data_IF_767801573731
#
_entry.id   IF_767801573731
#
_cell.length_a   1.000
_cell.length_b   1.000
_cell.length_c   1.000
_cell.angle_alpha   90.00
_cell.angle_beta   90.00
_cell.angle_gamma   90.00
#
_symmetry.space_group_name_H-M   'P 1'
#
loop_
_entity.id
_entity.type
_entity.pdbx_description
1 polymer ?
#
# COMPACT_ATOMS: atom_id res chain seq x y z
N UNK A 1 -0.61 -28.80 -24.70
CA UNK A 1 -1.22 -29.58 -24.96
C UNK A 1 -2.68 -28.38 -24.77
N UNK A 2 -3.64 -27.92 -25.14
CA UNK A 2 -4.15 -27.03 -24.84
C UNK A 2 -5.58 -27.30 -23.66
N UNK A 3 -4.80 -27.35 -22.64
CA UNK A 3 -5.88 -27.52 -21.49
C UNK A 3 -7.39 -26.91 -21.51
N UNK A 4 -8.40 -27.33 -21.55
CA UNK A 4 -9.63 -26.99 -21.63
C UNK A 4 -10.10 -25.94 -20.17
N UNK A 5 -9.21 -26.00 -18.85
CA UNK A 5 -9.43 -25.34 -18.12
C UNK A 5 -8.64 -23.52 -17.85
N UNK A 6 -7.61 -23.42 -18.77
CA UNK A 6 -7.17 -21.96 -18.60
C UNK A 6 -6.91 -21.21 -20.22
N UNK A 7 -6.89 -20.49 -19.90
CA UNK A 7 -6.21 -19.32 -21.48
C UNK A 7 -4.99 -19.34 -20.99
N UNK A 8 -4.00 -19.59 -22.53
CA UNK A 8 -2.91 -19.89 -22.51
C UNK A 8 -2.94 -18.24 -23.17
N UNK A 9 -2.81 -17.27 -22.91
CA UNK A 9 -2.67 -16.44 -23.34
C UNK A 9 -0.93 -15.89 -23.52
N UNK A 10 -0.82 -15.05 -24.38
CA UNK A 10 0.75 -14.57 -25.00
C UNK A 10 0.52 -13.42 -24.67
N UNK A 11 1.60 -12.48 -24.23
CA UNK A 11 1.60 -10.87 -24.76
C UNK A 11 1.06 -10.18 -23.70
N UNK A 12 1.33 -9.02 -22.92
CA UNK A 12 0.97 -8.31 -22.02
C UNK A 12 -0.19 -8.02 -21.80
N UNK A 13 -1.23 -8.41 -20.75
CA UNK A 13 -2.31 -8.23 -20.84
C UNK A 13 -2.68 -7.92 -19.04
N UNK A 14 -1.80 -7.06 -18.34
CA UNK A 14 -2.18 -5.85 -17.65
C UNK A 14 -2.08 -4.37 -17.86
N UNK A 15 -2.50 -3.41 -17.28
CA UNK A 15 -1.83 -2.05 -17.42
C UNK A 15 -0.06 -2.17 -17.67
N UNK A 16 -0.17 -1.18 -18.65
CA UNK A 16 0.99 -0.53 -18.43
C UNK A 16 1.43 1.15 -18.06
N UNK A 17 2.21 0.95 -17.35
CA UNK A 17 2.01 2.19 -16.71
C UNK A 17 3.42 3.27 -17.64
N UNK A 18 3.46 4.04 -17.85
CA UNK A 18 4.20 5.23 -18.08
C UNK A 18 5.21 6.31 -16.80
N UNK A 19 6.18 6.19 -16.04
CA UNK A 19 6.21 6.67 -15.24
C UNK A 19 7.24 8.27 -15.64
N UNK A 20 6.72 9.19 -15.18
CA UNK A 20 7.54 10.05 -16.03
C UNK A 20 8.19 11.00 -14.43
N UNK A 21 9.34 10.90 -14.22
CA UNK A 21 9.71 11.36 -12.94
C UNK A 21 11.02 12.57 -13.16
N UNK A 22 11.54 13.63 -12.29
CA UNK A 22 13.03 13.78 -12.12
C UNK A 22 13.73 13.52 -12.27
N UNK A 23 15.02 14.11 -12.51
CA UNK A 23 16.71 13.64 -12.62
C UNK A 23 16.06 12.53 -10.79
N UNK A 24 16.27 13.10 -9.56
CA UNK A 24 15.62 12.64 -8.29
C UNK A 24 14.76 12.06 -8.06
N UNK A 25 14.72 11.33 -7.51
CA UNK A 25 13.02 10.64 -7.70
C UNK A 25 12.88 9.53 -6.36
N UNK A 26 12.26 9.35 -5.62
CA UNK A 26 11.31 7.79 -4.88
C UNK A 26 11.36 7.04 -5.93
N UNK A 27 12.57 5.96 -5.94
CA UNK A 27 12.46 4.37 -6.36
C UNK A 27 11.52 3.09 -5.70
N UNK A 28 12.15 3.63 -4.08
CA UNK A 28 11.08 2.90 -3.39
C UNK A 28 10.96 3.63 -2.17
N UNK A 29 8.89 3.15 -1.71
CA UNK A 29 8.55 3.51 -0.94
C UNK A 29 8.17 2.45 0.39
N UNK A 30 9.12 1.79 1.56
CA UNK A 30 8.79 0.87 2.31
C UNK A 30 7.94 1.73 3.77
N UNK A 31 6.62 1.46 4.00
CA UNK A 31 5.91 2.02 5.63
C UNK A 31 5.59 0.76 6.12
N UNK A 32 5.79 0.65 7.40
CA UNK A 32 5.75 -0.46 8.71
C UNK A 32 5.73 0.52 9.98
N UNK A 33 4.73 0.01 11.20
CA UNK A 33 4.10 0.26 11.84
C UNK A 33 5.22 -0.97 12.92
N UNK A 34 5.47 -0.24 14.34
CA UNK A 34 5.95 -0.86 15.13
C UNK A 34 5.54 -0.67 16.40
N UNK A 35 5.08 -1.44 17.34
CA UNK A 35 4.26 -1.73 18.50
C UNK A 35 2.92 -1.54 18.89
N UNK A 36 2.41 -1.77 17.20
CA UNK A 36 1.22 -1.71 17.52
C UNK A 36 0.65 -2.96 18.12
N UNK A 37 0.42 -2.95 19.56
CA UNK A 37 -0.45 -4.40 19.90
C UNK A 37 -1.73 -3.88 20.57
N UNK A 38 -2.38 -5.11 20.93
CA UNK A 38 -3.49 -4.42 22.32
C UNK A 38 -2.66 -4.07 23.37
N UNK A 39 -3.51 -3.02 23.70
CA UNK A 39 -3.51 -2.41 24.87
C UNK A 39 -2.22 -1.29 24.62
N UNK A 40 -1.40 -1.28 23.34
CA UNK A 40 -0.80 -0.01 23.01
C UNK A 40 -1.11 0.88 22.75
N UNK A 41 -1.03 2.66 23.14
CA UNK A 41 -1.56 3.57 22.74
C UNK A 41 -1.04 3.95 21.37
N UNK A 42 0.66 3.92 21.65
CA UNK A 42 1.44 4.49 21.13
C UNK A 42 2.44 4.05 19.84
N UNK A 43 2.71 4.10 18.69
CA UNK A 43 3.08 3.18 17.76
C UNK A 43 3.84 3.92 16.54
N UNK A 44 5.10 3.56 16.30
CA UNK A 44 5.91 4.15 15.47
C UNK A 44 5.69 4.08 13.76
N UNK A 45 5.51 4.77 13.15
CA UNK A 45 5.36 4.62 11.55
C UNK A 45 7.40 4.98 11.25
N UNK A 46 7.43 3.82 10.57
CA UNK A 46 8.55 3.64 9.64
C UNK A 46 8.92 3.84 8.65
N UNK A 47 9.28 5.03 7.99
CA UNK A 47 9.50 4.42 6.37
C UNK A 47 10.72 4.91 6.00
N UNK A 48 10.77 3.58 4.77
CA UNK A 48 12.43 3.73 4.30
C UNK A 48 11.97 3.82 3.06
N UNK A 49 12.81 4.75 2.90
CA UNK A 49 12.65 5.72 1.32
C UNK A 49 13.99 5.31 0.40
N UNK A 50 14.08 4.83 -0.41
CA UNK A 50 15.23 4.93 -1.13
C UNK A 50 14.78 5.96 -2.67
N UNK A 51 16.09 6.54 -2.77
CA UNK A 51 16.54 7.84 -3.98
C UNK A 51 17.45 7.71 -4.62
N UNK A 52 17.22 7.73 -5.87
CA UNK A 52 17.91 7.71 -6.83
C UNK A 52 18.34 9.20 -7.33
N UNK A 53 19.21 9.57 -7.67
CA UNK A 53 19.90 10.77 -8.66
C UNK A 53 20.46 9.42 -10.39
N UNK A 54 19.61 10.25 -11.17
CA UNK A 54 20.07 10.02 -12.30
C UNK A 54 20.57 10.88 -13.13
N UNK A 55 20.60 12.51 -12.12
CA UNK A 55 21.46 13.36 -12.75
C UNK A 55 22.85 13.22 -12.97
N UNK A 56 23.69 14.43 -13.66
CA UNK A 56 25.00 14.65 -13.76
C UNK A 56 25.78 15.26 -12.18
N UNK A 57 24.69 15.71 -11.72
CA UNK A 57 25.24 16.71 -11.21
C UNK A 57 25.06 16.45 -9.48
N UNK A 58 25.51 16.42 -8.57
CA UNK A 58 25.34 15.99 -7.02
C UNK A 58 24.49 17.76 -6.44
N UNK A 59 23.29 17.24 -5.74
CA UNK A 59 22.35 17.96 -5.53
C UNK A 59 22.24 17.75 -3.83
N UNK A 60 21.68 18.96 -3.60
CA UNK A 60 21.33 18.86 -1.91
C UNK A 60 19.76 19.54 -1.81
N UNK A 61 19.56 18.16 -1.23
CA UNK A 61 17.73 18.11 -0.92
C UNK A 61 17.50 17.86 0.12
N UNK A 62 15.92 18.04 0.77
CA UNK A 62 15.57 17.26 1.88
C UNK A 62 14.46 16.52 1.50
N UNK A 63 13.84 15.76 2.27
CA UNK A 63 12.54 14.79 2.12
C UNK A 63 11.56 14.72 2.68
N UNK A 64 10.49 15.36 2.82
CA UNK A 64 9.16 15.14 3.76
C UNK A 64 8.20 14.16 4.18
N UNK A 65 7.46 13.98 4.76
CA UNK A 65 6.70 12.97 5.21
C UNK A 65 5.06 13.51 5.77
N UNK A 66 4.16 13.49 5.17
CA UNK A 66 2.69 13.72 5.70
C UNK A 66 1.97 13.05 6.32
N UNK A 67 1.56 12.27 7.03
CA UNK A 67 0.71 11.70 7.43
C UNK A 67 -0.50 12.15 7.67
N UNK A 68 -1.48 12.27 6.72
CA UNK A 68 -2.92 12.65 6.67
C UNK A 68 -3.88 11.78 6.20
N UNK A 69 -5.26 11.94 7.19
CA UNK A 69 -6.42 11.31 7.48
C UNK A 69 -7.44 12.19 7.62
N UNK A 70 -8.72 12.06 6.70
CA UNK A 70 -9.79 12.76 6.48
C UNK A 70 -9.20 13.87 5.89
N UNK A 71 -8.55 14.29 4.79
CA UNK A 71 -8.05 15.32 4.45
C UNK A 71 -7.30 16.50 5.11
N UNK A 72 -6.92 16.01 6.54
CA UNK A 72 -6.00 16.72 7.37
C UNK A 72 -4.67 16.15 7.57
N UNK A 73 -3.60 17.07 7.68
CA UNK A 73 -2.27 16.89 8.51
C UNK A 73 -2.35 16.02 9.77
N UNK A 74 -2.48 15.39 10.14
CA UNK A 74 -1.93 14.57 11.43
C UNK A 74 -0.72 15.01 11.75
N UNK A 75 0.01 14.88 11.15
CA UNK A 75 1.77 14.93 11.29
C UNK A 75 2.71 14.77 10.39
N UNK A 76 3.75 15.91 10.44
CA UNK A 76 4.69 16.02 9.50
C UNK A 76 5.93 15.58 9.83
N UNK A 77 6.78 14.92 9.14
CA UNK A 77 8.32 14.94 9.30
C UNK A 77 9.15 15.25 7.89
N UNK A 78 9.85 16.13 8.46
CA UNK A 78 11.09 16.89 7.68
C UNK A 78 12.50 16.62 7.77
N UNK A 79 13.16 15.87 6.82
CA UNK A 79 14.63 15.50 7.65
C UNK A 79 15.15 16.96 7.09
N UNK A 80 16.62 17.13 7.85
CA UNK A 80 17.89 18.16 7.50
C UNK A 80 18.02 18.00 6.02
N UNK A 81 18.61 19.00 5.01
CA UNK A 81 19.05 19.01 4.22
C UNK A 81 20.53 18.04 3.86
N UNK A 82 20.13 17.29 2.70
CA UNK A 82 21.66 16.23 2.97
C UNK A 82 21.82 16.10 1.38
N UNK A 83 23.26 15.83 0.84
CA UNK A 83 23.45 15.81 -0.49
C UNK A 83 23.25 14.12 -1.22
N UNK A 84 22.86 13.95 -2.40
CA UNK A 84 22.95 13.26 -3.44
C UNK A 84 23.44 13.39 -4.22
N UNK A 85 24.70 12.07 -4.20
CA UNK A 85 25.69 12.38 -5.75
C UNK A 85 25.06 11.61 -7.06
N UNK A 86 25.42 12.12 -7.90
CA UNK A 86 25.37 11.18 -9.25
C UNK A 86 25.13 9.67 -9.26
N UNK A 87 24.31 8.90 -9.91
CA UNK A 87 24.36 7.42 -10.10
C UNK A 87 24.28 6.66 -8.42
N UNK A 88 23.64 7.91 -7.54
CA UNK A 88 23.75 7.28 -5.91
C UNK A 88 22.10 6.89 -5.90
N UNK A 89 22.40 5.73 -4.96
CA UNK A 89 20.64 5.20 -4.66
C UNK A 89 21.19 5.39 -3.00
N UNK A 90 20.09 6.18 -2.42
CA UNK A 90 20.70 6.25 -0.84
C UNK A 90 19.12 5.99 -0.75
N UNK A 91 19.37 5.31 0.59
CA UNK A 91 18.19 5.07 1.29
C UNK A 91 18.14 5.57 2.72
N UNK A 92 16.85 5.78 2.95
CA UNK A 92 16.58 7.27 4.76
C UNK A 92 15.58 5.97 5.11
N UNK A 93 15.53 6.50 6.86
CA UNK A 93 15.14 5.67 7.14
C UNK A 93 14.08 6.68 8.34
N UNK A 94 13.09 7.22 7.84
CA UNK A 94 12.14 8.14 9.03
C UNK A 94 11.02 7.41 10.00
N UNK A 95 11.30 8.22 11.37
CA UNK A 95 10.27 7.54 11.94
C UNK A 95 9.56 8.62 13.13
N UNK A 96 8.32 8.26 13.26
CA UNK A 96 7.51 9.10 13.92
C UNK A 96 6.64 8.51 14.70
N UNK A 97 6.11 8.81 16.17
CA UNK A 97 5.52 8.42 16.60
C UNK A 97 4.54 8.66 16.43
N UNK A 98 3.03 8.21 16.48
CA UNK A 98 1.52 8.67 16.49
C UNK A 98 0.84 8.01 17.85
N UNK A 99 -0.13 8.58 18.43
CA UNK A 99 -0.88 8.13 19.27
C UNK A 99 -2.17 8.42 19.02
N UNK A 100 -2.78 6.77 19.66
CA UNK A 100 -3.92 6.60 18.96
C UNK A 100 -4.57 6.28 17.82
N UNK A 101 -3.71 5.50 17.15
CA UNK A 101 -4.74 5.59 15.28
C UNK A 101 -5.26 4.67 15.30
N UNK A 102 -6.41 5.56 14.75
CA UNK A 102 -7.43 4.92 14.54
C UNK A 102 -7.37 4.00 13.64
N UNK A 103 -7.74 2.68 13.82
CA UNK A 103 -7.17 0.85 13.14
C UNK A 103 -8.00 0.90 11.99
N UNK A 104 -7.87 0.16 11.12
CA UNK A 104 -8.24 -0.26 9.45
C UNK A 104 -8.77 -2.05 9.88
N UNK A 105 -10.03 -2.05 9.77
CA UNK A 105 -10.68 -2.55 9.71
C UNK A 105 -11.58 -3.02 8.47
N UNK A 106 -12.09 -4.45 8.26
CA UNK A 106 -13.52 -4.59 7.09
C UNK A 106 -14.06 -3.89 7.55
N UNK A 107 -14.97 -3.76 8.29
CA UNK A 107 -16.01 -2.84 8.48
C UNK A 107 -15.77 -1.77 8.81
N UNK A 108 -14.65 -0.65 9.27
CA UNK A 108 -14.50 0.13 9.07
C UNK A 108 -12.98 0.73 8.51
N UNK A 109 -12.96 0.76 7.39
CA UNK A 109 -11.55 1.06 6.05
C UNK A 109 -10.75 2.33 6.55
N UNK A 110 -10.50 2.80 7.82
CA UNK A 110 -9.99 4.01 8.56
C UNK A 110 -8.09 3.41 7.58
N UNK A 111 -8.24 4.33 6.68
CA UNK A 111 -6.96 4.66 5.93
C UNK A 111 -6.59 6.20 5.91
N UNK A 112 -5.54 6.19 6.27
CA UNK A 112 -4.35 6.89 6.09
C UNK A 112 -3.74 7.33 4.72
N UNK A 113 -3.45 8.49 4.27
CA UNK A 113 -2.11 9.31 3.34
C UNK A 113 -0.98 9.95 3.93
N UNK A 114 -0.22 9.07 3.59
CA UNK A 114 1.35 9.37 3.50
C UNK A 114 1.97 9.57 2.10
N UNK A 115 2.06 11.04 2.30
CA UNK A 115 2.76 11.42 1.16
C UNK A 115 4.16 11.81 1.40
N UNK A 116 4.93 11.75 0.52
CA UNK A 116 6.77 11.47 0.71
C UNK A 116 6.51 12.58 -0.36
N UNK A 117 7.70 13.49 -0.04
CA UNK A 117 7.74 14.66 -0.94
C UNK A 117 9.89 14.77 -0.57
N UNK A 118 10.25 14.80 -2.47
CA UNK A 118 11.09 15.06 -2.24
C UNK A 118 11.32 17.31 -3.03
N UNK A 119 12.12 17.88 -1.89
CA UNK A 119 12.53 19.17 -2.46
C UNK A 119 14.02 19.83 -2.29
N UNK A 120 13.73 20.46 -3.40
CA UNK A 120 14.83 20.86 -3.70
C UNK A 120 14.69 22.35 -3.70
N UNK A 121 15.82 23.26 -2.83
CA UNK A 121 16.13 24.80 -3.01
C UNK A 121 14.10 25.46 -2.79
N UNK A 122 13.37 24.59 -2.37
CA UNK A 122 11.86 25.07 -2.48
C UNK A 122 11.10 24.56 -3.27
N UNK A 123 11.78 23.76 -4.34
CA UNK A 123 10.50 23.35 -5.59
C UNK A 123 10.75 22.05 -5.12
N UNK A 124 9.37 21.71 -5.36
CA UNK A 124 9.06 19.98 -5.25
C UNK A 124 9.56 19.07 -6.61
N UNK A 125 10.38 18.38 -6.49
CA UNK A 125 11.21 17.26 -7.76
C UNK A 125 10.32 16.01 -7.47
N UNK A 126 9.48 15.60 -6.58
CA UNK A 126 8.86 14.28 -6.60
C UNK A 126 7.85 14.40 -5.52
N UNK A 127 7.03 14.02 -5.97
CA UNK A 127 5.79 13.40 -4.90
C UNK A 127 5.40 12.05 -4.94
N UNK A 128 5.08 11.19 -3.61
CA UNK A 128 5.04 9.87 -4.01
C UNK A 128 3.37 9.65 -2.66
N UNK A 129 2.50 9.37 -2.89
CA UNK A 129 1.13 9.19 -2.21
C UNK A 129 1.33 7.59 -1.86
N UNK A 130 1.08 7.21 -0.56
CA UNK A 130 1.00 5.69 -0.54
C UNK A 130 -0.47 5.70 0.53
N UNK A 131 -1.55 4.84 0.77
CA UNK A 131 -2.32 4.57 1.08
C UNK A 131 -1.70 3.52 2.76
N UNK A 132 -2.34 4.02 3.90
CA UNK A 132 -1.34 3.48 4.64
C UNK A 132 -2.79 2.68 5.71
N UNK A 133 -3.32 1.95 6.66
CA UNK A 133 -4.35 1.29 7.38
C UNK A 133 -3.31 0.77 8.79
N UNK A 134 -3.28 1.19 9.71
CA UNK A 134 -3.02 0.89 10.91
C UNK A 134 -3.85 -0.42 11.43
N UNK A 135 -2.71 -1.63 11.27
CA UNK A 135 -3.67 -2.63 12.01
C UNK A 135 -2.65 -3.84 12.66
N UNK A 136 -3.07 -4.53 13.47
CA UNK A 136 -2.46 -5.53 14.26
C UNK A 136 -2.83 -7.15 13.29
N UNK A 137 -2.46 -8.22 13.48
CA UNK A 137 -2.99 -9.29 13.82
C UNK A 137 -1.97 -10.39 14.41
N UNK A 138 -2.88 -11.29 15.58
CA UNK A 138 -2.44 -12.19 16.73
C UNK A 138 -3.01 -13.54 16.03
N UNK A 139 -2.38 -14.46 16.71
CA UNK A 139 -2.45 -15.80 16.53
C UNK A 139 -2.15 -16.65 17.46
N UNK A 140 -3.35 -17.64 17.58
CA UNK A 140 -2.92 -18.66 18.79
C UNK A 140 -3.73 -19.59 18.81
N UNK A 141 -2.93 -20.88 19.43
CA UNK A 141 -3.73 -22.37 18.78
C UNK A 141 -4.94 -22.20 19.64
N UNK A 142 -5.60 -21.71 20.62
CA UNK A 142 -6.83 -20.99 21.42
C UNK A 142 -7.96 -20.53 20.81
N UNK A 143 -7.53 -19.13 20.57
CA UNK A 143 -8.03 -17.99 19.70
C UNK A 143 -8.67 -17.64 18.74
N UNK A 144 -7.70 -18.68 17.76
CA UNK A 144 -7.16 -18.75 16.14
C UNK A 144 -6.37 -17.23 15.80
N UNK A 145 -7.32 -16.99 14.42
CA UNK A 145 -6.48 -15.48 14.37
C UNK A 145 -7.02 -14.27 14.44
N UNK A 146 -6.81 -12.88 15.17
CA UNK A 146 -7.36 -12.10 15.24
C UNK A 146 -6.69 -10.77 14.72
N UNK A 147 -7.89 -10.08 14.62
CA UNK A 147 -7.43 -8.59 13.61
C UNK A 147 -8.00 -7.40 15.03
N UNK A 148 -7.12 -6.63 15.01
CA UNK A 148 -6.65 -5.81 16.42
C UNK A 148 -7.49 -6.29 17.70
N UNK A 149 -7.37 -7.59 18.07
CA UNK A 149 -7.68 -7.91 18.82
C UNK A 149 -9.05 -8.75 18.86
N UNK A 150 -9.89 -8.78 18.08
CA UNK A 150 -11.18 -9.19 17.65
C UNK A 150 -11.12 -10.34 16.42
N UNK A 151 -11.46 -11.49 17.11
CA UNK A 151 -11.67 -13.03 15.86
C UNK A 151 -12.30 -12.87 15.14
N UNK A 152 -11.40 -12.61 13.93
CA UNK A 152 -11.79 -12.30 12.34
C UNK A 152 -12.02 -14.03 11.89
N UNK A 153 -13.39 -14.32 10.68
CA UNK A 153 -12.70 -15.46 9.89
C UNK A 153 -12.31 -15.02 8.28
N UNK A 154 -11.67 -15.56 8.16
CA UNK A 154 -11.06 -15.46 6.75
C UNK A 154 -11.99 -16.24 5.85
N UNK A 155 -12.80 -15.74 4.54
CA UNK A 155 -13.27 -16.19 3.38
C UNK A 155 -12.42 -15.84 2.38
N UNK A 156 -12.63 -17.07 1.43
CA UNK A 156 -12.01 -17.03 0.31
C UNK A 156 -12.21 -17.38 -0.69
N UNK A 157 -11.99 -16.95 -1.57
CA UNK A 157 -12.53 -17.87 -2.74
C UNK A 157 -11.42 -17.93 -3.84
N UNK A 158 -10.96 -18.77 -4.85
CA UNK A 158 -10.51 -18.99 -5.92
C UNK A 158 -11.12 -18.27 -7.47
N UNK A 159 -10.33 -17.20 -7.95
CA UNK A 159 -10.65 -16.19 -9.30
C UNK A 159 -9.48 -16.94 -10.16
N UNK A 160 -9.97 -17.18 -10.92
CA UNK A 160 -9.20 -17.86 -12.26
C UNK A 160 -9.12 -16.48 -13.35
N UNK A 161 -7.99 -16.34 -14.09
CA UNK A 161 -8.08 -15.98 -14.89
C UNK A 161 -8.81 -16.11 -16.58
N UNK A 162 -10.38 -16.38 -16.48
CA UNK A 162 -11.24 -16.52 -17.27
C UNK A 162 -12.37 -15.98 -17.05
N UNK A 163 -11.85 -14.66 -18.12
CA UNK A 163 -13.17 -13.67 -18.12
C UNK A 163 -14.40 -13.63 -19.33
N UNK A 164 -14.52 -15.07 -19.57
CA UNK A 164 -15.18 -14.85 -20.96
C UNK A 164 -14.55 -14.70 -22.02
N UNK A 165 -15.51 -13.92 -22.52
CA UNK A 165 -14.85 -13.40 -23.87
C UNK A 165 -14.24 -12.31 -24.21
N UNK A 166 -13.38 -11.76 -22.57
CA UNK A 166 -12.18 -11.13 -22.29
C UNK A 166 -10.75 -12.03 -22.18
N UNK A 167 -11.02 -13.66 -22.11
CA UNK A 167 -10.27 -14.17 -22.05
C UNK A 167 -9.10 -14.21 -20.40
N UNK A 168 -7.94 -13.60 -20.67
CA UNK A 168 -7.68 -13.34 -19.56
C UNK A 168 -7.04 -12.35 -18.95
N UNK A 169 -7.79 -10.77 -20.10
CA UNK A 169 -7.56 -9.56 -19.82
C UNK A 169 -7.88 -9.43 -18.65
N UNK A 170 -7.29 -8.21 -17.57
CA UNK A 170 -7.56 -8.09 -16.09
C UNK A 170 -8.12 -6.50 -16.45
N UNK A 171 -9.32 -6.27 -16.23
CA UNK A 171 -9.74 -5.58 -16.72
C UNK A 171 -11.12 -5.12 -15.15
N UNK A 172 -10.69 -4.33 -14.14
CA UNK A 172 -11.34 -3.88 -12.70
C UNK A 172 -12.62 -4.30 -13.17
N UNK A 173 -13.35 -3.63 -13.93
CA UNK A 173 -14.74 -3.74 -14.00
C UNK A 173 -15.29 -4.98 -13.98
N UNK A 174 -14.67 -6.24 -14.68
CA UNK A 174 -14.65 -7.40 -14.99
C UNK A 174 -14.75 -8.45 -13.91
N UNK A 175 -13.38 -7.59 -12.90
CA UNK A 175 -13.09 -8.66 -11.61
C UNK A 175 -14.12 -8.09 -10.75
N UNK A 176 -14.82 -7.14 -11.04
CA UNK A 176 -15.63 -6.88 -9.71
C UNK A 176 -16.91 -7.50 -9.81
N UNK A 177 -17.32 -7.69 -11.27
CA UNK A 177 -19.11 -8.68 -10.99
C UNK A 177 -18.70 -9.93 -10.74
N UNK A 178 -17.58 -10.75 -10.95
CA UNK A 178 -17.48 -12.50 -10.17
C UNK A 178 -17.38 -12.14 -8.90
N UNK A 179 -16.61 -11.16 -8.32
CA UNK A 179 -16.97 -10.83 -6.79
C UNK A 179 -17.82 -10.37 -6.08
N UNK A 180 -18.57 -9.92 -6.54
CA UNK A 180 -20.15 -9.36 -6.35
C UNK A 180 -21.08 -10.17 -6.18
N UNK A 181 -20.85 -11.14 -7.23
CA UNK A 181 -21.85 -12.01 -7.14
C UNK A 181 -21.49 -13.36 -6.57
N UNK A 182 -20.72 -13.60 -6.05
CA UNK A 182 -20.05 -14.64 -5.02
C UNK A 182 -20.51 -14.23 -3.93
N UNK A 183 -20.19 -13.07 -3.41
CA UNK A 183 -20.80 -12.78 -2.17
C UNK A 183 -22.20 -12.62 -2.14
N UNK A 184 -23.21 -12.46 -3.07
CA UNK A 184 -24.79 -12.74 -3.31
C UNK A 184 -25.32 -14.22 -3.04
N UNK A 185 -24.38 -15.04 -3.76
CA UNK A 185 -24.55 -16.80 -3.88
C UNK A 185 -24.37 -16.78 -2.47
N UNK A 186 -23.05 -16.35 -1.76
CA UNK A 186 -22.87 -16.94 -0.34
C UNK A 186 -23.90 -16.58 0.85
N UNK A 187 -24.74 -15.44 0.52
CA UNK A 187 -26.17 -15.22 1.30
C UNK A 187 -27.07 -16.17 0.78
N UNK A 188 -27.34 -16.74 -0.33
CA UNK A 188 -28.65 -17.53 -0.63
C UNK A 188 -28.01 -18.62 -0.16
N UNK A 189 -27.08 -19.32 0.06
CA UNK A 189 -27.02 -20.64 0.54
C UNK A 189 -26.97 -20.38 2.46
N UNK A 190 -26.88 -19.71 2.63
CA UNK A 190 -27.23 -19.72 4.20
C UNK A 190 -29.34 -19.62 4.47
N UNK A 191 -29.51 -19.22 3.43
CA UNK A 191 -31.22 -19.35 3.69
C UNK A 191 -32.01 -20.80 3.67
N UNK A 192 -31.09 -21.91 3.08
CA UNK A 192 -31.18 -23.23 2.67
C UNK A 192 -31.08 -24.03 3.67
N UNK A 193 -29.95 -23.80 4.66
CA UNK A 193 -29.53 -25.05 5.72
C UNK A 193 -30.21 -24.23 7.25
#
# INVERSE_FOLDING_TARGET
IPTSRWYSGSGIFRDVDLILADDIYFKEIKINDIGLEENKADVTLKIKASLENKGKNQEKIRISHKLIYDNKVIKTYESEYFTINPAEDLKLESNFQIKYPRLWSPDSANLYKIQSTIEKNGEVLDIVTNDYGFRYLSTSSQNGLKLNGKPIKLKAVCLHHDQGALGAADHHRAILRPVSYTHLRAHETLRYL
#
